data_IF_615773633099
#
_entry.id   IF_615773633099
#
_cell.length_a   1.000
_cell.length_b   1.000
_cell.length_c   1.000
_cell.angle_alpha   90.00
_cell.angle_beta   90.00
_cell.angle_gamma   90.00
#
_symmetry.space_group_name_H-M   'P 1'
#
loop_
_entity.id
_entity.type
_entity.pdbx_description
1 polymer ?
#
# COMPACT_ATOMS: atom_id res chain seq x y z
N UNK A 1 16.43 -53.42 -1.63
CA UNK A 1 15.38 -52.91 -0.52
C UNK A 1 14.58 -52.18 -1.35
N UNK A 2 13.76 -51.87 -1.58
CA UNK A 2 12.89 -51.38 -2.41
C UNK A 2 12.27 -50.55 -1.46
N UNK A 3 12.10 -48.84 -2.36
CA UNK A 3 11.63 -47.44 -1.63
C UNK A 3 10.59 -47.59 -1.22
N UNK A 4 9.94 -47.39 -0.45
CA UNK A 4 8.23 -47.20 -0.27
C UNK A 4 7.78 -46.19 -1.32
N UNK A 5 6.85 -45.98 -2.54
CA UNK A 5 6.55 -45.17 -2.79
C UNK A 5 5.34 -44.54 -1.77
N UNK A 6 5.40 -43.51 -1.92
CA UNK A 6 4.70 -42.30 -1.46
C UNK A 6 3.35 -42.35 -2.26
N UNK A 7 2.39 -42.83 -2.30
CA UNK A 7 0.90 -41.78 -2.72
C UNK A 7 0.77 -40.78 -2.22
N UNK A 8 0.25 -39.93 -2.69
CA UNK A 8 -0.19 -38.76 -2.39
C UNK A 8 -1.09 -38.82 -2.41
N UNK A 9 -2.39 -38.82 -1.72
CA UNK A 9 -3.73 -39.19 -1.21
C UNK A 9 -4.05 -37.73 -1.20
N UNK A 10 -4.61 -36.96 -2.42
CA UNK A 10 -6.16 -35.91 -2.32
C UNK A 10 -6.49 -35.26 -1.20
N UNK A 11 -7.07 -34.51 -0.69
CA UNK A 11 -7.42 -34.36 0.37
C UNK A 11 -8.82 -34.51 0.21
N UNK A 12 -9.81 -34.73 0.93
CA UNK A 12 -11.01 -35.01 0.56
C UNK A 12 -11.93 -33.87 0.38
N UNK A 13 -12.99 -33.49 -0.80
CA UNK A 13 -13.79 -32.25 -1.39
C UNK A 13 -14.02 -31.28 -0.18
N UNK A 14 -14.20 -31.79 1.05
CA UNK A 14 -15.24 -31.15 2.10
C UNK A 14 -14.33 -30.62 3.01
N UNK A 15 -12.54 -30.29 3.01
CA UNK A 15 -11.77 -29.71 3.24
C UNK A 15 -11.82 -28.35 4.06
N UNK A 16 -12.20 -27.95 5.01
CA UNK A 16 -12.60 -26.25 5.52
C UNK A 16 -11.29 -24.99 5.54
N UNK A 17 -9.85 -25.79 5.22
CA UNK A 17 -8.87 -24.83 5.06
C UNK A 17 -8.89 -23.88 3.67
N UNK A 18 -7.77 -22.74 4.43
CA UNK A 18 -8.04 -21.72 3.36
C UNK A 18 -7.32 -21.93 1.86
N UNK A 19 -6.48 -22.85 1.91
CA UNK A 19 -5.83 -23.00 0.35
C UNK A 19 -6.72 -24.81 0.22
N UNK A 20 -7.14 -25.42 0.44
CA UNK A 20 -8.34 -26.03 -0.24
C UNK A 20 -9.53 -24.93 -0.88
N UNK A 21 -10.03 -23.70 -0.50
CA UNK A 21 -10.92 -23.20 -0.65
C UNK A 21 -10.37 -22.25 -1.60
N UNK A 22 -8.85 -21.89 -1.78
CA UNK A 22 -8.50 -21.24 -3.18
C UNK A 22 -8.18 -21.93 -4.18
N UNK A 23 -7.87 -23.27 -4.14
CA UNK A 23 -8.11 -24.10 -5.10
C UNK A 23 -9.28 -24.75 -5.51
N UNK A 24 -10.05 -24.53 -5.03
CA UNK A 24 -11.72 -24.58 -5.50
C UNK A 24 -12.14 -23.46 -6.28
N UNK A 25 -11.69 -22.01 -6.21
CA UNK A 25 -12.00 -21.10 -6.64
C UNK A 25 -11.60 -20.42 -7.68
N UNK A 26 -9.94 -21.39 -7.94
CA UNK A 26 -9.01 -21.26 -9.30
C UNK A 26 -9.72 -22.92 -10.26
N UNK A 27 -10.15 -23.38 -10.16
CA UNK A 27 -10.26 -24.54 -10.96
C UNK A 27 -11.95 -24.24 -11.32
N UNK A 28 -13.03 -23.51 -10.34
CA UNK A 28 -13.95 -22.79 -11.03
C UNK A 28 -13.66 -21.75 -11.85
N UNK A 29 -12.64 -21.15 -11.74
CA UNK A 29 -12.50 -20.03 -12.73
C UNK A 29 -12.02 -20.23 -13.98
N UNK A 30 -11.33 -21.27 -14.21
CA UNK A 30 -10.55 -21.88 -15.16
C UNK A 30 -11.78 -22.63 -16.20
N UNK A 31 -13.03 -23.18 -15.34
CA UNK A 31 -13.87 -23.75 -16.25
C UNK A 31 -15.15 -22.63 -16.23
N UNK A 32 -14.53 -21.32 -16.13
CA UNK A 32 -15.74 -20.22 -16.51
C UNK A 32 -15.42 -19.17 -17.52
N UNK A 33 -14.15 -19.36 -18.01
CA UNK A 33 -13.15 -18.20 -18.20
C UNK A 33 -13.18 -18.10 -20.23
N UNK A 34 -13.96 -17.51 -20.44
CA UNK A 34 -14.11 -17.72 -21.96
C UNK A 34 -12.80 -17.79 -22.64
N UNK A 35 -12.71 -19.00 -23.95
CA UNK A 35 -11.22 -18.60 -24.42
C UNK A 35 -11.30 -17.00 -24.99
N UNK A 36 -9.68 -17.49 -25.15
CA UNK A 36 -8.85 -16.17 -25.46
C UNK A 36 -9.04 -15.38 -26.77
N UNK A 37 -9.29 -14.66 -27.14
CA UNK A 37 -9.51 -14.08 -28.55
C UNK A 37 -8.30 -14.35 -29.56
N UNK A 38 -8.72 -15.06 -30.55
CA UNK A 38 -7.41 -15.41 -31.03
C UNK A 38 -6.89 -13.84 -32.29
N UNK A 39 -5.51 -13.56 -32.48
CA UNK A 39 -5.38 -12.59 -32.87
C UNK A 39 -5.43 -12.23 -34.72
N UNK A 40 -6.45 -11.64 -35.11
CA UNK A 40 -6.94 -11.50 -36.36
C UNK A 40 -5.88 -10.67 -37.10
N UNK A 41 -5.00 -10.73 -38.41
CA UNK A 41 -4.05 -10.14 -38.72
C UNK A 41 -4.25 -8.93 -39.14
N UNK A 42 -4.40 -7.70 -39.10
CA UNK A 42 -4.46 -6.22 -39.50
C UNK A 42 -4.45 -6.49 -41.20
N UNK A 43 -5.40 -6.43 -41.98
CA UNK A 43 -5.28 -5.75 -43.58
C UNK A 43 -5.66 -4.46 -44.11
N UNK A 44 -4.43 -3.51 -44.23
CA UNK A 44 -4.85 -2.21 -44.63
C UNK A 44 -6.14 -2.60 -45.90
N UNK A 45 -7.16 -1.43 -45.73
CA UNK A 45 -8.50 -1.36 -46.55
C UNK A 45 -7.81 -0.68 -47.74
N UNK A 46 -8.40 -1.07 -49.00
CA UNK A 46 -7.81 -0.23 -50.07
C UNK A 46 -9.54 0.41 -50.52
N UNK A 47 -9.77 1.73 -51.13
CA UNK A 47 -10.69 2.05 -50.91
C UNK A 47 -11.75 1.45 -52.91
N UNK A 48 -12.74 0.66 -52.76
CA UNK A 48 -13.78 0.47 -53.97
C UNK A 48 -14.45 1.42 -54.38
N UNK A 49 -14.59 2.32 -55.30
CA UNK A 49 -15.66 2.94 -55.43
C UNK A 49 -16.50 1.90 -56.52
N UNK A 50 -17.81 2.07 -56.56
CA UNK A 50 -18.70 1.66 -57.42
C UNK A 50 -20.51 1.74 -56.92
N UNK A 51 -21.13 2.51 -57.14
CA UNK A 51 -22.13 2.67 -58.32
C UNK A 51 -23.20 2.16 -57.96
N UNK A 52 -24.46 3.13 -57.71
CA UNK A 52 -26.19 2.61 -57.59
C UNK A 52 -26.42 2.09 -58.91
N UNK A 53 -27.58 1.12 -58.74
CA UNK A 53 -28.37 0.96 -60.27
C UNK A 53 -30.03 0.64 -58.98
N UNK A 54 -30.79 1.50 -59.16
CA UNK A 54 -32.53 1.40 -59.13
C UNK A 54 -32.85 0.39 -59.10
N UNK A 55 -34.16 0.41 -58.07
CA UNK A 55 -35.21 -0.51 -57.93
C UNK A 55 -36.47 0.43 -57.67
N UNK A 56 -37.47 0.75 -58.04
CA UNK A 56 -38.45 1.20 -58.12
C UNK A 56 -39.80 -0.42 -57.66
N UNK A 57 -40.60 0.37 -57.24
CA UNK A 57 -41.96 1.44 -56.33
C UNK A 57 -42.77 0.69 -55.76
N UNK A 58 -43.63 1.35 -54.60
CA UNK A 58 -45.18 1.85 -54.58
C UNK A 58 -45.52 2.22 -53.30
N UNK A 59 -45.84 2.91 -52.38
CA UNK A 59 -46.53 4.10 -52.62
C UNK A 59 -47.54 4.74 -51.58
N UNK A 60 -47.83 5.79 -51.67
CA UNK A 60 -48.91 6.22 -50.45
C UNK A 60 -48.05 6.51 -49.28
N UNK A 61 -48.24 8.07 -48.83
CA UNK A 61 -48.08 8.68 -47.43
C UNK A 61 -49.15 9.19 -47.11
N UNK A 62 -48.70 9.49 -45.99
CA UNK A 62 -49.93 10.28 -45.04
C UNK A 62 -49.07 11.12 -43.75
N UNK A 63 -48.56 11.95 -43.95
CA UNK A 63 -48.19 12.95 -42.53
C UNK A 63 -49.80 12.90 -42.13
N UNK A 64 -49.83 12.38 -40.58
CA UNK A 64 -50.21 13.15 -39.40
C UNK A 64 -49.40 13.22 -38.04
N UNK A 65 -49.53 14.47 -37.28
CA UNK A 65 -49.13 14.99 -36.76
C UNK A 65 -48.88 14.16 -35.12
N UNK A 66 -48.04 14.87 -34.27
CA UNK A 66 -47.96 14.25 -32.81
C UNK A 66 -49.43 14.33 -31.82
N UNK A 67 -49.56 13.26 -31.42
CA UNK A 67 -50.51 13.34 -30.50
C UNK A 67 -49.83 12.58 -29.10
N UNK A 68 -49.48 13.28 -27.79
CA UNK A 68 -48.74 12.50 -26.77
C UNK A 68 -50.06 12.29 -25.98
N UNK A 69 -49.89 10.95 -25.59
CA UNK A 69 -51.13 10.66 -23.91
C UNK A 69 -50.03 10.46 -22.61
N UNK A 70 -50.39 11.72 -22.42
CA UNK A 70 -51.14 11.66 -20.66
C UNK A 70 -50.36 10.89 -19.53
N UNK A 71 -50.09 11.64 -18.33
CA UNK A 71 -49.79 11.46 -17.09
C UNK A 71 -50.78 10.12 -16.60
N UNK A 72 -50.30 8.45 -16.10
CA UNK A 72 -50.47 8.32 -15.08
C UNK A 72 -49.89 8.73 -13.34
N UNK A 73 -50.98 8.66 -12.60
CA UNK A 73 -50.82 9.28 -11.45
C UNK A 73 -49.90 7.81 -10.57
N UNK A 74 -49.77 8.08 -9.59
CA UNK A 74 -48.48 7.16 -9.04
C UNK A 74 -49.19 6.09 -7.80
N UNK A 75 -48.81 5.01 -8.44
CA UNK A 75 -48.88 4.05 -7.41
C UNK A 75 -48.44 4.13 -5.77
N UNK A 76 -49.07 3.80 -4.94
CA UNK A 76 -48.58 4.24 -3.43
C UNK A 76 -47.57 2.97 -3.23
N UNK A 77 -46.70 3.58 -3.38
CA UNK A 77 -45.27 2.40 -2.77
C UNK A 77 -45.24 2.70 -0.96
N UNK A 78 -45.89 1.77 -0.48
CA UNK A 78 -45.47 1.21 0.65
C UNK A 78 -44.13 1.75 0.89
N UNK A 79 -43.76 2.75 1.90
CA UNK A 79 -42.78 3.15 2.54
C UNK A 79 -42.40 1.75 3.19
N UNK A 80 -41.50 0.71 2.83
CA UNK A 80 -40.58 0.33 3.48
C UNK A 80 -39.46 1.08 3.75
N UNK A 81 -39.66 0.94 5.71
CA UNK A 81 -38.98 1.97 6.45
C UNK A 81 -37.23 1.39 6.34
N UNK A 82 -36.32 1.65 4.91
CA UNK A 82 -35.45 1.68 4.54
C UNK A 82 -34.57 1.98 5.98
N UNK A 83 -34.47 0.12 6.49
CA UNK A 83 -32.98 0.40 8.02
C UNK A 83 -32.02 1.64 7.65
N UNK A 84 -31.83 2.27 8.60
CA UNK A 84 -30.99 2.80 8.35
C UNK A 84 -29.45 2.45 8.40
N UNK A 85 -28.73 2.80 7.27
CA UNK A 85 -27.42 1.85 7.27
C UNK A 85 -26.74 1.59 8.54
N UNK A 86 -26.75 0.16 9.00
CA UNK A 86 -25.44 0.27 10.31
C UNK A 86 -24.66 1.13 10.13
N UNK A 87 -24.32 1.79 11.13
CA UNK A 87 -23.06 2.58 11.88
C UNK A 87 -21.89 1.55 11.33
N UNK A 88 -21.38 1.86 10.04
CA UNK A 88 -20.15 0.83 10.15
C UNK A 88 -19.22 1.31 11.35
N UNK A 89 -18.97 0.46 12.38
CA UNK A 89 -18.13 0.88 13.31
C UNK A 89 -16.21 1.14 12.59
N UNK A 90 -15.66 1.82 12.65
CA UNK A 90 -14.36 1.84 11.77
C UNK A 90 -13.55 1.11 13.14
N UNK A 91 -12.89 0.13 12.15
CA UNK A 91 -11.84 -0.76 13.11
C UNK A 91 -10.78 -0.21 13.74
N UNK A 92 -10.35 -0.98 14.88
CA UNK A 92 -9.52 -0.84 15.75
C UNK A 92 -8.21 -1.81 14.93
N UNK A 93 -6.93 -0.98 14.70
CA UNK A 93 -6.25 -1.65 13.85
C UNK A 93 -4.71 -0.67 14.52
N UNK A 94 -3.87 -1.92 14.56
CA UNK A 94 -2.33 -1.47 14.37
C UNK A 94 -1.81 -1.12 13.22
N UNK A 95 -0.81 -0.33 13.55
CA UNK A 95 0.20 0.44 12.48
C UNK A 95 0.50 -0.67 11.42
N UNK A 96 0.97 -1.26 11.34
CA UNK A 96 1.45 -2.51 10.66
C UNK A 96 -0.43 -2.69 10.14
N UNK A 97 -0.83 -2.96 10.45
CA UNK A 97 -1.92 -3.38 9.81
C UNK A 97 -2.98 -1.95 9.03
N UNK A 98 -2.63 -1.19 9.46
CA UNK A 98 -2.60 0.42 8.36
C UNK A 98 -2.26 0.24 7.48
N UNK A 99 -0.96 0.02 7.27
CA UNK A 99 0.28 0.47 5.84
C UNK A 99 0.47 -1.13 5.47
N UNK A 100 -0.13 -2.10 5.87
CA UNK A 100 -0.24 -3.29 4.87
C UNK A 100 -1.70 -3.06 4.44
N UNK A 101 -2.63 -2.68 4.80
CA UNK A 101 -4.22 -2.10 4.07
C UNK A 101 -3.81 -1.11 2.92
N UNK A 102 -3.35 0.16 3.34
CA UNK A 102 -2.62 0.41 2.21
C UNK A 102 -1.77 0.28 1.38
N UNK A 103 -0.90 -0.80 1.71
CA UNK A 103 0.39 -1.35 0.59
C UNK A 103 -0.73 -2.30 -0.57
N UNK A 104 -2.15 -3.02 -0.14
CA UNK A 104 -2.46 -4.01 -1.28
C UNK A 104 -3.53 -2.80 -2.02
N UNK A 105 -3.49 -1.40 -2.01
CA UNK A 105 -3.99 -0.97 -3.28
C UNK A 105 -2.83 -0.07 -3.71
N UNK A 106 -1.86 0.04 -3.06
CA UNK A 106 -0.46 0.56 -4.23
C UNK A 106 -0.02 -0.51 -4.68
N UNK A 107 0.20 -1.55 -4.26
CA UNK A 107 0.60 -2.86 -5.15
C UNK A 107 -0.50 -3.41 -5.97
N UNK A 108 -1.83 -2.82 -6.01
CA UNK A 108 -2.72 -3.26 -7.01
C UNK A 108 -2.64 -2.20 -8.43
N UNK A 109 -2.14 -0.96 -7.92
CA UNK A 109 -2.05 0.23 -8.77
C UNK A 109 -3.53 0.79 -8.73
N UNK A 110 -4.24 0.61 -7.90
CA UNK A 110 -6.00 1.11 -7.93
C UNK A 110 -5.69 2.13 -8.36
N UNK A 111 -6.89 2.34 -9.79
CA UNK A 111 -7.06 3.28 -10.76
C UNK A 111 -7.85 4.41 -10.00
N UNK A 112 -7.45 5.66 -10.00
CA UNK A 112 -7.86 6.84 -9.66
C UNK A 112 -8.96 7.43 -10.10
N UNK A 113 -10.26 7.55 -9.17
CA UNK A 113 -11.39 7.92 -9.33
C UNK A 113 -12.37 8.60 -8.39
N UNK A 114 -13.11 9.58 -8.45
CA UNK A 114 -13.86 10.33 -7.69
C UNK A 114 -15.26 10.14 -7.01
N UNK A 115 -15.30 8.93 -8.34
CA UNK A 115 -17.06 8.82 -8.15
C UNK A 115 -16.80 7.05 -8.50
N UNK A 116 -15.92 6.12 -8.44
CA UNK A 116 -15.88 4.61 -8.73
C UNK A 116 -15.62 4.37 -7.11
N UNK A 117 -16.29 3.13 -6.80
CA UNK A 117 -15.49 2.26 -6.00
C UNK A 117 -14.46 0.89 -6.06
N UNK A 118 -13.96 0.61 -4.94
CA UNK A 118 -13.16 -0.64 -5.56
C UNK A 118 -13.46 -1.90 -5.28
N UNK A 119 -13.46 -3.05 -5.25
CA UNK A 119 -14.13 -4.03 -4.43
C UNK A 119 -14.34 -4.60 -3.33
N UNK A 120 -13.72 -3.50 -2.31
CA UNK A 120 -13.87 -3.06 -1.20
C UNK A 120 -14.72 -2.37 -0.48
N UNK A 121 -15.40 -1.89 -1.55
CA UNK A 121 -16.30 -0.95 -1.35
C UNK A 121 -15.84 0.28 -0.90
N UNK A 122 -14.84 0.48 -0.97
CA UNK A 122 -13.98 2.46 -0.67
C UNK A 122 -13.66 2.90 -1.88
N UNK A 123 -14.12 4.54 -1.72
CA UNK A 123 -14.01 5.04 -3.10
C UNK A 123 -12.65 5.35 -3.49
N UNK A 124 -12.20 4.74 -4.86
CA UNK A 124 -10.99 5.38 -5.44
C UNK A 124 -9.78 6.60 -5.36
N UNK A 125 -10.30 7.14 -4.71
CA UNK A 125 -9.89 8.75 -4.80
C UNK A 125 -8.89 8.83 -3.12
N UNK A 126 -7.92 10.11 -3.16
CA UNK A 126 -7.88 10.27 -2.12
C UNK A 126 -8.20 10.13 -0.57
N UNK A 127 -8.71 10.77 -0.33
CA UNK A 127 -9.65 10.17 1.20
C UNK A 127 -10.54 9.02 1.12
N UNK A 128 -10.80 8.34 0.28
CA UNK A 128 -11.51 6.86 0.03
C UNK A 128 -10.15 5.69 0.57
N UNK A 129 -8.88 6.54 -0.31
CA UNK A 129 -7.42 5.73 0.13
C UNK A 129 -7.36 5.55 1.57
N UNK A 130 -7.71 6.56 2.43
CA UNK A 130 -7.13 6.92 3.79
C UNK A 130 -8.05 6.31 4.38
N UNK A 131 -9.31 6.54 4.24
CA UNK A 131 -11.43 5.85 4.83
C UNK A 131 -10.85 4.33 4.61
N UNK A 132 -10.02 3.75 3.67
CA UNK A 132 -9.59 2.03 3.29
C UNK A 132 -8.85 1.72 4.43
N UNK A 133 -7.72 2.50 4.46
CA UNK A 133 -6.41 2.03 5.12
C UNK A 133 -6.62 1.74 6.66
N UNK A 134 -7.76 2.87 6.78
CA UNK A 134 -8.26 2.99 8.56
C UNK A 134 -9.39 2.26 9.12
N UNK A 135 -9.76 1.29 7.55
CA UNK A 135 -11.13 0.64 8.00
C UNK A 135 -12.27 1.64 8.87
N UNK A 136 -12.41 2.63 7.95
CA UNK A 136 -13.69 3.59 8.89
C UNK A 136 -15.42 2.70 8.38
N UNK A 137 -15.09 2.04 6.87
CA UNK A 137 -16.41 1.27 6.98
C UNK A 137 -17.44 2.43 6.34
N UNK A 138 -16.88 3.91 6.02
CA UNK A 138 -17.54 4.70 5.20
C UNK A 138 -16.45 5.07 4.24
N UNK A 139 -17.49 6.03 3.39
CA UNK A 139 -16.17 6.77 2.38
C UNK A 139 -15.99 8.41 2.82
N UNK A 140 -15.10 8.90 3.89
CA UNK A 140 -15.40 9.97 4.08
C UNK A 140 -14.66 10.70 3.00
N UNK A 141 -14.86 11.86 3.11
CA UNK A 141 -13.65 12.72 2.16
C UNK A 141 -13.19 14.04 3.32
N UNK A 142 -12.12 14.96 2.57
CA UNK A 142 -11.10 15.78 3.01
C UNK A 142 -11.48 16.68 4.23
N UNK A 143 -13.01 16.91 3.95
CA UNK A 143 -13.86 17.97 5.23
C UNK A 143 -13.91 17.03 6.15
N UNK A 144 -13.61 15.99 6.30
CA UNK A 144 -14.71 15.08 7.59
C UNK A 144 -13.46 14.21 7.92
N UNK A 145 -12.47 13.60 7.80
CA UNK A 145 -11.91 12.77 7.91
C UNK A 145 -10.61 12.99 9.45
N UNK A 146 -11.24 14.28 9.35
CA UNK A 146 -10.54 14.95 11.01
C UNK A 146 -11.26 14.64 11.95
N UNK A 147 -12.64 14.33 11.70
CA UNK A 147 -13.69 13.70 13.04
C UNK A 147 -13.29 12.82 13.27
N UNK A 148 -12.43 11.56 12.67
CA UNK A 148 -12.03 10.00 12.82
C UNK A 148 -10.55 10.25 13.36
N UNK A 149 -9.93 11.61 14.05
CA UNK A 149 -8.41 12.03 14.12
C UNK A 149 -8.35 12.70 15.25
N UNK A 150 -7.45 12.97 15.92
CA UNK A 150 -6.60 13.61 16.85
C UNK A 150 -5.59 14.85 15.94
N UNK A 151 -5.36 15.64 15.64
CA UNK A 151 -4.39 16.53 15.23
C UNK A 151 -2.57 16.45 16.54
N UNK A 152 -1.81 16.04 15.74
CA UNK A 152 -0.57 15.82 16.28
C UNK A 152 0.56 16.87 16.06
N UNK A 153 1.86 16.57 16.51
CA UNK A 153 2.57 17.86 15.85
C UNK A 153 3.01 16.56 14.81
N UNK A 154 4.56 17.66 14.02
CA UNK A 154 4.88 16.57 12.90
C UNK A 154 5.96 15.58 13.85
N UNK A 155 6.59 16.49 14.40
CA UNK A 155 7.52 15.34 15.52
C UNK A 155 6.91 14.29 16.01
N UNK A 156 6.12 14.21 16.33
CA UNK A 156 5.11 12.85 16.70
C UNK A 156 4.25 12.24 15.19
N UNK A 157 4.75 12.13 13.70
CA UNK A 157 4.55 11.63 12.80
C UNK A 157 4.73 10.20 13.18
N UNK A 158 3.93 9.11 12.94
CA UNK A 158 4.19 7.80 12.48
C UNK A 158 3.94 6.96 11.68
N UNK A 159 4.27 5.79 10.57
CA UNK A 159 3.50 4.68 9.98
C UNK A 159 2.00 5.00 10.25
N UNK A 160 1.29 5.15 9.28
CA UNK A 160 -0.83 5.04 9.63
C UNK A 160 -1.10 6.42 10.23
N UNK A 161 -0.42 7.73 10.39
CA UNK A 161 -0.71 8.76 10.81
C UNK A 161 -1.27 9.23 9.28
N UNK A 162 -2.10 10.59 8.96
CA UNK A 162 -2.07 11.10 7.77
C UNK A 162 -1.83 12.29 7.81
N UNK A 163 -1.57 13.39 6.19
CA UNK A 163 -1.37 14.48 6.53
C UNK A 163 -2.56 14.92 5.46
N UNK A 164 -3.78 15.61 5.94
CA UNK A 164 -4.46 16.02 5.42
C UNK A 164 -4.63 17.43 5.57
N UNK A 165 -4.73 17.87 3.87
CA UNK A 165 -4.92 19.36 3.36
C UNK A 165 -6.39 19.15 3.28
N UNK A 166 -7.30 20.23 3.77
CA UNK A 166 -8.52 20.57 2.79
C UNK A 166 -8.48 22.06 2.60
N UNK A 167 -9.27 22.17 1.56
CA UNK A 167 -9.37 23.51 1.08
C UNK A 167 -11.20 23.82 1.17
N UNK A 168 -11.84 24.46 1.67
CA UNK A 168 -13.13 24.38 1.83
C UNK A 168 -13.52 25.73 0.46
N UNK A 169 -12.45 26.38 -0.21
CA UNK A 169 -12.66 27.02 -1.07
C UNK A 169 -13.03 26.15 -2.40
N UNK A 170 -12.20 25.48 -2.51
CA UNK A 170 -11.81 23.97 -3.25
C UNK A 170 -12.47 22.75 -2.56
N UNK A 171 -13.34 22.33 -2.42
CA UNK A 171 -13.31 20.79 -1.20
C UNK A 171 -12.74 19.36 -2.25
N UNK A 172 -12.98 20.12 -3.65
CA UNK A 172 -12.63 18.67 -4.32
C UNK A 172 -11.11 18.23 -4.98
N UNK A 173 -10.39 19.70 -5.85
CA UNK A 173 -9.81 19.87 -6.50
C UNK A 173 -8.67 20.36 -5.97
N UNK A 174 -8.66 21.15 -4.61
CA UNK A 174 -7.82 21.61 -3.97
C UNK A 174 -7.44 20.91 -2.68
N UNK A 175 -8.17 20.09 -2.27
CA UNK A 175 -7.77 19.11 -1.07
C UNK A 175 -7.34 18.03 -1.20
N UNK A 176 -6.53 17.58 -0.41
CA UNK A 176 -5.60 15.85 -0.83
C UNK A 176 -5.23 15.65 0.77
N UNK A 177 -5.42 14.57 1.07
CA UNK A 177 -4.59 13.30 1.88
C UNK A 177 -3.55 12.89 1.60
N UNK A 178 -2.72 12.38 2.35
CA UNK A 178 -1.85 11.29 1.94
C UNK A 178 -1.65 10.36 2.93
N UNK A 179 -1.46 9.08 3.22
CA UNK A 179 -0.91 8.54 4.35
C UNK A 179 0.39 8.48 4.72
N UNK A 180 1.05 9.01 5.91
CA UNK A 180 2.85 9.14 5.76
C UNK A 180 2.81 7.22 6.57
N UNK A 181 4.05 7.12 5.79
CA UNK A 181 4.74 5.39 5.77
C UNK A 181 6.10 5.43 6.61
N UNK A 182 6.66 6.48 7.03
CA UNK A 182 7.57 7.33 7.62
C UNK A 182 8.90 7.56 7.53
N UNK A 183 9.47 8.54 7.75
CA UNK A 183 10.43 9.36 7.33
C UNK A 183 11.67 8.61 6.53
N UNK A 184 11.93 9.01 5.44
CA UNK A 184 12.99 8.54 4.55
C UNK A 184 14.49 8.79 5.03
N UNK A 185 14.75 9.50 5.96
CA UNK A 185 15.93 9.73 6.59
C UNK A 185 15.48 10.88 8.11
N UNK A 186 16.87 10.69 8.75
CA UNK A 186 16.74 11.67 9.69
C UNK A 186 16.64 13.17 9.69
N UNK A 187 16.49 13.43 8.74
CA UNK A 187 16.21 15.06 8.19
C UNK A 187 14.50 15.45 8.63
N UNK A 188 14.03 14.37 8.86
CA UNK A 188 12.71 14.77 8.32
C UNK A 188 11.97 15.37 7.46
N UNK A 189 12.38 15.75 6.48
CA UNK A 189 12.02 16.89 5.29
C UNK A 189 11.64 15.92 4.22
N UNK A 190 11.64 14.38 3.92
CA UNK A 190 11.12 13.93 3.05
C UNK A 190 10.49 12.16 3.48
N UNK A 191 9.20 11.98 3.11
CA UNK A 191 8.57 10.99 3.60
C UNK A 191 8.53 10.24 2.98
N UNK A 192 7.46 8.75 2.88
CA UNK A 192 7.08 7.73 2.12
C UNK A 192 5.78 8.26 2.49
N UNK A 193 5.36 8.45 1.04
CA UNK A 193 3.71 8.42 0.95
C UNK A 193 3.04 7.30 0.43
N UNK A 194 2.05 7.31 1.32
CA UNK A 194 0.55 6.05 0.46
C UNK A 194 -0.41 7.00 0.27
N UNK A 195 -0.89 6.88 -1.28
CA UNK A 195 -1.75 7.83 -1.69
C UNK A 195 -2.49 7.37 -2.77
N UNK A 196 -3.99 8.10 -3.28
CA UNK A 196 -4.56 7.42 -4.00
C UNK A 196 -3.92 9.26 -4.95
N UNK A 197 -3.74 9.35 -5.95
CA UNK A 197 -3.26 10.12 -6.68
C UNK A 197 -3.85 9.85 -8.35
N UNK A 198 -3.71 10.88 -9.01
CA UNK A 198 -3.53 10.53 -10.34
C UNK A 198 -2.24 10.07 -10.92
N UNK A 199 -2.17 8.72 -11.51
CA UNK A 199 -3.16 8.27 -12.77
C UNK A 199 -4.11 6.93 -11.21
N UNK A 200 -3.15 6.24 -10.81
CA UNK A 200 -3.55 5.41 -9.85
C UNK A 200 -3.25 5.67 -8.26
N UNK A 201 -3.50 4.39 -7.41
CA UNK A 201 -2.46 4.37 -5.91
C UNK A 201 -1.43 4.32 -6.05
N UNK A 202 -0.58 4.86 -5.23
CA UNK A 202 0.70 4.69 -5.34
C UNK A 202 1.94 4.90 -3.91
N UNK A 203 2.64 4.67 -4.10
CA UNK A 203 3.73 4.89 -2.79
C UNK A 203 5.30 5.20 -3.16
N UNK A 204 5.57 6.73 -2.88
CA UNK A 204 6.24 7.20 -2.97
C UNK A 204 7.34 8.31 -1.78
N UNK A 205 8.30 8.53 -2.51
CA UNK A 205 9.12 9.59 -1.42
C UNK A 205 8.77 10.97 -2.11
N UNK A 206 7.88 11.23 -0.60
CA UNK A 206 7.66 12.86 -0.90
C UNK A 206 7.74 14.50 0.36
N UNK A 207 8.47 15.09 -0.37
CA UNK A 207 8.94 16.25 0.63
C UNK A 207 7.84 16.44 1.70
N UNK A 208 8.19 16.68 2.81
CA UNK A 208 7.82 17.32 4.06
C UNK A 208 7.45 18.71 3.57
N UNK A 209 6.15 19.43 3.38
CA UNK A 209 4.78 19.13 3.91
C UNK A 209 3.67 19.02 2.26
N UNK A 210 4.70 18.53 1.62
CA UNK A 210 4.27 18.10 0.08
C UNK A 210 4.36 19.41 -0.85
N UNK A 211 4.61 18.92 -2.29
CA UNK A 211 5.38 20.09 -3.29
C UNK A 211 5.45 21.44 -2.67
N UNK A 212 3.92 22.02 -3.28
CA UNK A 212 3.99 23.29 -3.24
C UNK A 212 3.01 24.17 -2.25
N UNK A 213 2.82 22.98 -1.35
CA UNK A 213 1.64 23.63 -0.24
C UNK A 213 2.26 23.48 1.42
N UNK A 214 3.24 23.28 1.56
CA UNK A 214 4.04 22.66 2.80
C UNK A 214 3.53 23.09 4.25
N UNK A 215 2.85 24.53 3.95
CA UNK A 215 2.28 25.12 5.39
C UNK A 215 0.88 23.97 5.95
N UNK A 216 -0.20 23.99 4.83
CA UNK A 216 -1.37 23.28 4.83
C UNK A 216 -1.71 22.17 5.06
N UNK A 217 -0.70 21.25 5.07
CA UNK A 217 -0.68 19.92 5.00
C UNK A 217 -0.21 18.97 6.74
N UNK A 218 -1.53 19.11 7.41
CA UNK A 218 -1.35 19.34 9.24
C UNK A 218 -1.55 17.50 9.41
N UNK A 219 -0.32 17.22 10.47
CA UNK A 219 -0.99 15.81 10.72
C UNK A 219 -1.63 15.51 11.86
N UNK A 220 -2.83 14.19 11.52
CA UNK A 220 -3.55 13.26 11.98
C UNK A 220 -3.20 11.80 12.22
N UNK A 221 -3.43 11.54 14.02
CA UNK A 221 -3.87 10.36 13.93
C UNK A 221 -4.78 9.74 14.31
N UNK A 222 -5.53 8.38 13.59
CA UNK A 222 -6.36 7.75 13.67
C UNK A 222 -6.64 7.45 15.35
N UNK A 223 -7.85 7.99 15.24
CA UNK A 223 -8.00 8.03 17.02
C UNK A 223 -8.36 6.27 17.32
N UNK A 224 -8.47 5.34 16.31
CA UNK A 224 -8.60 3.80 16.94
C UNK A 224 -7.43 2.77 16.63
N UNK A 225 -6.27 3.36 16.28
CA UNK A 225 -4.82 2.68 16.24
C UNK A 225 -4.62 2.62 17.44
N UNK A 226 -4.81 1.00 17.65
CA UNK A 226 -3.85 0.05 18.43
C UNK A 226 -2.52 0.18 18.54
N UNK A 227 -1.71 0.60 19.39
CA UNK A 227 -0.02 0.56 19.92
C UNK A 227 0.32 -0.59 19.98
N UNK A 228 1.37 -1.17 19.58
CA UNK A 228 1.70 -2.89 19.80
C UNK A 228 2.51 -2.09 20.92
N UNK A 229 2.36 -3.19 22.29
CA UNK A 229 2.84 -2.74 23.50
C UNK A 229 1.75 -2.07 24.67
N UNK A 230 0.63 -1.65 24.20
CA UNK A 230 -0.70 -1.85 25.08
C UNK A 230 -0.88 -3.06 25.35
N UNK A 231 -0.75 -3.64 26.62
CA UNK A 231 -1.31 -5.23 26.66
C UNK A 231 -1.76 -4.25 27.79
N UNK A 232 -3.30 -4.00 27.75
CA UNK A 232 -4.30 -3.31 29.18
C UNK A 232 -3.85 -4.48 30.40
N UNK A 233 -2.85 -4.19 31.55
CA UNK A 233 -2.43 -4.55 32.56
C UNK A 233 -4.04 -4.50 33.58
N UNK A 234 -4.42 -5.84 34.02
CA UNK A 234 -5.43 -5.94 34.96
C UNK A 234 -4.94 -4.88 36.30
N UNK A 235 -6.07 -4.55 36.95
CA UNK A 235 -5.50 -3.80 38.18
C UNK A 235 -4.93 -4.53 39.82
N UNK A 236 -3.56 -4.63 39.81
CA UNK A 236 -2.91 -4.78 40.97
C UNK A 236 -3.78 -4.80 42.05
N UNK A 237 -3.54 -6.02 42.39
CA UNK A 237 -3.97 -6.45 43.91
C UNK A 237 -2.62 -6.58 44.34
N UNK A 238 -1.94 -5.82 45.63
CA UNK A 238 -0.64 -6.04 45.68
C UNK A 238 -0.65 -7.13 47.15
N UNK A 239 0.48 -7.67 47.23
CA UNK A 239 1.20 -8.05 48.47
C UNK A 239 2.91 -8.25 48.69
N UNK A 240 3.19 -7.74 49.43
CA UNK A 240 4.78 -7.73 49.79
C UNK A 240 4.92 -8.66 50.94
N UNK A 241 6.64 -8.72 50.40
CA UNK A 241 7.60 -9.21 51.34
C UNK A 241 8.65 -10.85 51.07
N UNK A 242 9.93 -10.94 51.32
CA UNK A 242 10.70 -10.27 51.73
C UNK A 242 11.95 -11.63 51.30
N UNK A 243 12.92 -11.53 50.55
CA UNK A 243 14.50 -11.76 51.32
C UNK A 243 15.31 -12.86 51.34
N UNK A 244 16.47 -12.84 50.44
CA UNK A 244 17.88 -13.45 50.82
C UNK A 244 18.36 -14.08 50.27
N UNK A 245 19.90 -13.03 49.09
CA UNK A 245 20.98 -14.10 49.14
C UNK A 245 21.22 -15.36 48.10
N UNK A 246 22.65 -14.22 46.95
CA UNK A 246 22.73 -15.11 46.25
C UNK A 246 24.30 -15.71 45.72
N UNK A 247 24.99 -16.82 44.93
CA UNK A 247 25.23 -16.06 43.91
C UNK A 247 25.31 -16.99 42.28
N UNK A 248 26.10 -15.75 41.17
CA UNK A 248 26.47 -16.67 39.89
C UNK A 248 25.37 -16.44 39.08
N UNK A 249 25.54 -16.32 37.77
CA UNK A 249 25.00 -16.44 36.29
C UNK A 249 24.65 -15.33 35.58
N UNK A 250 25.53 -15.63 34.58
CA UNK A 250 25.98 -14.32 33.54
C UNK A 250 24.49 -13.98 32.65
N UNK A 251 24.40 -12.60 32.23
CA UNK A 251 23.93 -11.90 31.47
C UNK A 251 23.82 -10.42 31.64
N UNK A 252 23.90 -10.08 30.38
CA UNK A 252 23.71 -8.25 30.65
C UNK A 252 22.80 -8.00 31.17
N UNK A 253 22.86 -7.19 31.95
CA UNK A 253 21.18 -6.31 32.17
C UNK A 253 20.94 -5.29 31.28
N UNK A 254 19.74 -5.17 31.40
CA UNK A 254 19.08 -3.93 30.43
C UNK A 254 18.91 -3.06 31.69
N UNK A 255 19.49 -2.19 31.66
CA UNK A 255 19.36 -1.16 32.74
C UNK A 255 18.53 0.16 31.66
N UNK A 256 17.35 0.41 31.87
CA UNK A 256 16.48 1.19 31.28
C UNK A 256 17.16 2.73 31.58
N UNK A 257 18.30 3.64 30.70
CA UNK A 257 17.99 4.89 31.09
C UNK A 257 18.33 5.56 29.49
N UNK A 258 18.06 6.95 29.03
CA UNK A 258 17.72 7.63 28.00
C UNK A 258 18.91 7.26 27.40
N UNK A 259 18.61 6.82 25.90
CA UNK A 259 20.16 7.29 25.01
C UNK A 259 19.90 8.65 24.86
N UNK A 260 20.59 9.82 25.37
CA UNK A 260 21.22 10.87 25.14
C UNK A 260 22.42 10.25 24.31
N UNK A 261 23.04 11.56 23.19
CA UNK A 261 24.37 11.47 22.71
C UNK A 261 23.87 10.25 20.88
N UNK A 262 24.45 11.32 20.16
CA UNK A 262 24.15 11.29 18.82
C UNK A 262 25.08 10.00 17.92
N UNK A 263 24.24 9.30 17.01
CA UNK A 263 25.15 9.20 15.39
C UNK A 263 24.58 9.11 14.57
N UNK A 264 25.13 9.72 13.76
CA UNK A 264 24.71 9.71 12.06
C UNK A 264 24.04 8.06 11.56
N UNK A 265 23.02 8.21 11.10
CA UNK A 265 22.67 7.26 9.99
C UNK A 265 22.91 7.28 9.04
N UNK A 266 24.20 7.32 8.90
CA UNK A 266 25.12 7.17 7.45
C UNK A 266 26.82 7.36 8.06
N UNK A 267 26.52 6.65 9.25
CA UNK A 267 28.45 6.89 9.82
C UNK A 267 28.88 5.73 8.70
N UNK A 268 30.26 5.89 10.00
CA UNK A 268 31.48 4.40 9.42
C UNK A 268 30.80 3.82 8.94
N UNK A 269 32.03 3.07 7.89
CA UNK A 269 30.97 1.63 7.50
C UNK A 269 30.85 0.47 8.12
N UNK A 270 29.92 0.21 8.16
CA UNK A 270 29.67 -0.81 9.81
C UNK A 270 30.43 -2.46 9.78
N UNK A 271 31.12 -2.89 9.21
CA UNK A 271 31.99 -3.59 8.81
C UNK A 271 31.25 -4.64 7.65
N UNK A 272 32.30 -5.23 6.82
CA UNK A 272 31.89 -6.10 5.81
C UNK A 272 30.76 -7.14 6.61
N UNK A 273 31.29 -7.69 7.94
CA UNK A 273 30.36 -9.23 8.28
C UNK A 273 29.14 -8.53 8.18
N UNK A 274 27.98 -7.82 8.19
CA UNK A 274 26.91 -7.02 7.98
C UNK A 274 26.37 -7.69 6.81
N UNK A 275 27.15 -7.62 5.65
CA UNK A 275 26.81 -8.06 4.68
C UNK A 275 27.16 -9.46 3.88
N UNK A 276 26.06 -9.85 3.30
CA UNK A 276 26.33 -11.20 2.62
C UNK A 276 25.34 -12.66 3.11
N UNK A 277 25.31 -13.32 2.37
CA UNK A 277 24.38 -14.56 2.99
C UNK A 277 24.15 -14.92 3.75
N UNK A 278 23.12 -14.89 4.63
CA UNK A 278 22.27 -15.51 5.99
C UNK A 278 22.26 -13.83 6.60
N UNK A 279 22.58 -13.15 6.60
CA UNK A 279 22.74 -11.77 7.18
C UNK A 279 21.44 -11.04 7.37
N UNK A 280 21.02 -10.58 8.26
CA UNK A 280 19.88 -9.87 8.88
C UNK A 280 20.29 -8.15 9.42
N UNK A 281 19.55 -7.47 9.42
CA UNK A 281 19.51 -6.49 10.04
C UNK A 281 19.08 -4.74 9.29
N UNK A 282 19.55 -4.14 10.13
CA UNK A 282 19.14 -2.91 9.75
C UNK A 282 20.01 -2.02 9.03
N UNK A 283 21.30 -2.86 8.79
CA UNK A 283 22.85 -2.27 8.07
C UNK A 283 22.63 -2.55 6.70
N UNK A 284 21.58 -3.80 6.97
CA UNK A 284 20.77 -4.69 5.74
C UNK A 284 20.20 -3.62 4.27
N UNK A 285 18.94 -3.35 4.94
CA UNK A 285 17.92 -2.47 4.85
C UNK A 285 18.39 -1.10 4.57
N UNK A 286 19.43 -0.22 5.31
CA UNK A 286 19.93 0.86 5.04
C UNK A 286 20.56 0.93 3.73
N UNK A 287 21.32 -0.01 3.33
CA UNK A 287 22.13 -0.06 2.07
C UNK A 287 21.35 -0.11 1.35
N UNK A 288 20.27 -1.16 1.33
CA UNK A 288 19.37 -1.60 0.02
C UNK A 288 18.13 -0.45 0.13
N UNK A 289 18.27 0.47 0.67
CA UNK A 289 17.45 1.66 0.52
C UNK A 289 18.19 2.95 -0.06
N UNK A 290 19.31 2.82 0.69
CA UNK A 290 20.12 4.10 -0.45
C UNK A 290 20.90 3.91 -2.20
N UNK A 291 20.81 2.27 -1.67
CA UNK A 291 20.56 1.68 -3.41
C UNK A 291 19.74 2.18 -4.13
N UNK A 292 18.52 2.24 -3.67
CA UNK A 292 16.89 2.67 -4.10
C UNK A 292 17.29 4.46 -4.61
N UNK A 293 17.35 4.86 -3.56
CA UNK A 293 18.08 6.55 -3.52
C UNK A 293 18.90 6.88 -4.51
N UNK A 294 19.67 5.93 -4.83
CA UNK A 294 20.66 6.37 -6.36
C UNK A 294 20.40 5.74 -7.18
N UNK A 295 19.11 5.14 -7.68
CA UNK A 295 18.73 4.92 -8.92
C UNK A 295 19.49 3.34 -9.21
N UNK A 296 20.09 2.52 -8.08
CA UNK A 296 20.25 1.27 -7.80
C UNK A 296 19.43 -0.10 -7.42
N UNK A 297 18.16 0.37 -8.20
CA UNK A 297 16.70 -0.69 -7.67
C UNK A 297 16.49 -1.85 -8.59
N UNK A 298 17.41 -1.88 -9.60
CA UNK A 298 16.77 -2.70 -10.66
C UNK A 298 16.71 -4.37 -10.56
N UNK A 299 17.52 -4.71 -9.42
CA UNK A 299 17.19 -6.24 -8.94
C UNK A 299 16.07 -6.38 -7.69
N UNK A 300 15.74 -5.22 -7.31
CA UNK A 300 14.77 -5.66 -6.17
C UNK A 300 13.07 -5.76 -6.72
N UNK A 301 12.42 -6.77 -6.50
CA UNK A 301 11.37 -7.16 -7.09
C UNK A 301 10.02 -6.70 -5.96
N UNK A 302 9.99 -6.60 -4.72
CA UNK A 302 9.59 -6.56 -3.46
C UNK A 302 10.07 -5.02 -3.10
N UNK A 303 11.29 -4.70 -3.30
CA UNK A 303 11.79 -3.40 -2.41
C UNK A 303 12.98 -4.19 -1.56
N UNK A 304 14.21 -3.31 -1.15
CA UNK A 304 15.10 -3.30 -0.23
C UNK A 304 14.41 -4.28 1.18
N UNK A 305 15.49 -4.91 2.03
CA UNK A 305 14.81 -5.86 3.17
C UNK A 305 15.84 -5.77 4.02
N UNK A 306 15.61 -6.25 5.59
CA UNK A 306 16.33 -6.33 6.58
C UNK A 306 17.14 -7.72 6.17
N UNK A 307 16.91 -8.60 5.32
CA UNK A 307 17.28 -9.76 5.19
C UNK A 307 18.24 -9.46 4.04
N UNK A 308 19.49 -10.01 3.82
CA UNK A 308 20.49 -10.03 2.68
C UNK A 308 19.93 -11.14 1.45
N UNK A 309 19.99 -10.32 0.65
CA UNK A 309 19.61 -10.95 -0.53
C UNK A 309 20.42 -10.84 -2.03
N UNK A 310 19.95 -11.69 -2.90
CA UNK A 310 20.89 -12.12 -4.16
C UNK A 310 20.41 -10.16 -4.88
N UNK A 311 19.56 -10.02 -4.42
CA UNK A 311 19.14 -8.68 -4.88
C UNK A 311 20.03 -7.30 -4.42
N UNK A 312 20.46 -7.94 -3.41
CA UNK A 312 21.04 -6.40 -3.01
C UNK A 312 22.43 -6.56 -3.69
N UNK A 313 23.04 -8.14 -3.34
CA UNK A 313 24.48 -8.25 -3.80
C UNK A 313 24.14 -7.50 -5.67
N UNK A 314 23.62 -7.93 -6.09
CA UNK A 314 23.31 -7.24 -7.79
C UNK A 314 23.56 -5.49 -7.69
N UNK A 315 22.51 -5.61 -6.76
CA UNK A 315 21.86 -3.65 -6.85
C UNK A 315 23.56 -3.03 -6.52
N UNK A 316 23.94 -3.61 -4.91
CA UNK A 316 25.30 -2.79 -5.23
C UNK A 316 26.67 -3.01 -6.19
N UNK A 317 26.68 -4.16 -7.10
CA UNK A 317 27.89 -4.43 -8.11
C UNK A 317 27.02 -3.63 -9.11
N UNK A 318 25.62 -3.20 -9.98
CA UNK A 318 25.68 -2.08 -10.63
C UNK A 318 25.73 -0.70 -9.80
N UNK A 319 25.89 -0.15 -8.84
CA UNK A 319 26.59 0.83 -8.13
C UNK A 319 27.96 0.75 -8.46
N UNK A 320 28.61 -0.14 -7.94
CA UNK A 320 30.04 -0.55 -8.00
C UNK A 320 30.84 0.31 -9.55
N UNK A 321 30.06 -0.64 -10.46
CA UNK A 321 30.15 -0.56 -11.85
C UNK A 321 29.76 0.89 -12.35
N UNK A 322 29.12 1.83 -12.07
CA UNK A 322 28.79 2.77 -12.12
C UNK A 322 29.46 3.73 -11.55
N UNK A 323 30.11 3.25 -10.52
CA UNK A 323 31.63 4.09 -10.38
C UNK A 323 32.92 4.37 -10.86
N UNK A 324 33.04 3.31 -12.16
CA UNK A 324 33.70 2.82 -13.15
C UNK A 324 34.66 1.73 -12.82
N UNK A 325 34.17 1.22 -11.07
CA UNK A 325 34.91 -0.26 -10.72
C UNK A 325 34.61 -1.27 -11.75
N UNK A 326 36.07 -2.35 -11.79
CA UNK A 326 35.39 -3.48 -12.18
C UNK A 326 36.45 -4.39 -12.32
N UNK A 327 35.86 -5.61 -11.99
CA UNK A 327 36.85 -6.97 -12.01
C UNK A 327 36.27 -7.36 -10.28
N UNK A 328 37.46 -7.42 -9.65
CA UNK A 328 36.93 -7.83 -7.70
C UNK A 328 36.57 -6.05 -7.09
N UNK A 329 36.59 -5.64 -8.15
CA UNK A 329 36.57 -3.85 -7.16
C UNK A 329 34.52 -4.07 -7.41
N UNK A 330 33.82 -4.29 -8.10
CA UNK A 330 32.35 -4.44 -8.25
C UNK A 330 32.15 -6.05 -8.30
N UNK A 331 32.43 -6.30 -6.73
CA UNK A 331 31.99 -8.03 -6.51
C UNK A 331 30.10 -7.89 -6.05
N UNK A 332 30.11 -6.63 -5.54
CA UNK A 332 28.70 -6.61 -5.01
C UNK A 332 28.44 -6.83 -3.67
N UNK A 333 29.67 -6.62 -2.99
CA UNK A 333 30.11 -6.55 -1.92
C UNK A 333 30.31 -5.41 -0.97
N UNK A 334 29.36 -4.39 -0.09
CA UNK A 334 29.79 -2.91 0.17
C UNK A 334 30.84 -3.12 1.19
N UNK A 335 31.98 -2.42 0.85
CA UNK A 335 33.14 -2.04 1.75
C UNK A 335 33.22 -0.61 1.96
N UNK A 336 34.09 0.06 2.78
CA UNK A 336 34.46 1.08 3.07
C UNK A 336 34.54 2.16 2.00
N UNK A 337 34.97 1.67 1.12
CA UNK A 337 34.92 2.61 -0.42
C UNK A 337 32.96 3.18 -1.03
N UNK A 338 32.66 1.83 -0.55
CA UNK A 338 30.96 1.61 -1.24
C UNK A 338 30.30 2.59 -0.52
N UNK A 339 30.36 2.35 0.85
CA UNK A 339 29.15 2.82 1.61
C UNK A 339 29.51 4.26 1.71
N UNK A 340 30.99 4.82 1.60
CA UNK A 340 31.39 6.32 2.12
C UNK A 340 30.56 6.95 0.60
N UNK A 341 30.58 6.45 -0.65
CA UNK A 341 30.26 6.96 -1.98
C UNK A 341 28.54 6.75 -1.87
N UNK A 342 27.85 5.74 -1.37
CA UNK A 342 26.41 5.82 -1.11
C UNK A 342 25.87 6.41 -0.04
N UNK A 343 26.89 6.91 1.15
CA UNK A 343 26.64 7.44 2.62
C UNK A 343 27.81 8.84 2.20
N UNK A 344 27.47 10.25 1.25
CA UNK A 344 27.98 11.07 1.60
C UNK A 344 27.96 12.10 2.55
#
# INVERSE_FOLDING_TARGET
MEMPEFLETDPPSDCPCDDCARGRLADRWARTAPPAPVPVPWRPAVPTVAVTVLGTAVGTGAAHAAAAPEAAAPATARTGTASAPAAHTPMRLTRAQIIERASRWTDAAVPYSMSRTWSDGYRQDCSGFVSMAWGLGSNEWTGSLDEYAVRIAREDLRPGDMLLHHDPANPRDGSHVTLFGGWTDPSRSWYVAYEAARPHARKQATPYAYWDDSGKYLPYRYKHVVEEGAQERPPDTGSSSGADGPPDGDGPSYDGSPYDGGSSYGGAFPGAGRFGPGRHGDHVLLLGERLVHRGFAAHYRQGPSRTWSEADRRNVAAFQRAQGWSGPDADGFPGPETWRRLFP
#
